data_IF_749398453740
#
_entry.id   IF_749398453740
#
_cell.length_a   1.000
_cell.length_b   1.000
_cell.length_c   1.000
_cell.angle_alpha   90.00
_cell.angle_beta   90.00
_cell.angle_gamma   90.00
#
_symmetry.space_group_name_H-M   'P 1'
#
loop_
_entity.id
_entity.type
_entity.pdbx_description
1 polymer ?
#
# COMPACT_ATOMS: atom_id res chain seq x y z
N UNK A 1 -7.66 30.61 13.76
CA UNK A 1 -7.32 29.52 13.59
C UNK A 1 -6.06 30.23 14.72
N UNK A 2 -5.33 28.81 15.13
CA UNK A 2 -4.50 28.98 16.18
C UNK A 2 -2.88 29.27 15.35
N UNK A 3 -1.57 30.06 16.26
CA UNK A 3 -0.36 30.35 15.74
C UNK A 3 0.19 28.45 15.21
N UNK A 4 -0.51 27.82 16.10
CA UNK A 4 0.30 26.21 15.79
C UNK A 4 -0.55 26.06 14.29
N UNK A 5 -1.49 26.36 14.10
CA UNK A 5 -2.10 25.25 12.86
C UNK A 5 -1.66 25.75 11.50
N UNK A 6 -0.85 27.68 12.06
CA UNK A 6 -0.54 28.44 11.04
C UNK A 6 0.22 28.00 10.63
N UNK A 7 1.63 27.80 11.71
CA UNK A 7 2.90 26.88 11.36
C UNK A 7 3.01 25.63 10.85
N UNK A 8 1.69 24.59 10.82
CA UNK A 8 1.76 23.11 10.68
C UNK A 8 1.58 23.64 8.82
N UNK A 9 0.47 24.57 8.90
CA UNK A 9 0.26 24.82 7.14
C UNK A 9 1.23 25.67 6.28
N UNK A 10 2.29 26.44 7.12
CA UNK A 10 3.53 26.83 6.24
C UNK A 10 4.27 25.31 6.14
N UNK A 11 4.29 24.72 6.97
CA UNK A 11 5.50 23.08 6.45
C UNK A 11 4.53 22.57 5.64
N UNK A 12 3.14 22.45 5.86
CA UNK A 12 3.09 21.53 4.82
C UNK A 12 3.25 21.83 3.20
N UNK A 13 2.49 23.97 2.89
CA UNK A 13 3.43 24.55 1.66
C UNK A 13 4.27 24.43 1.43
N UNK A 14 5.49 24.76 2.25
CA UNK A 14 6.84 24.59 2.10
C UNK A 14 7.49 23.68 1.60
N UNK A 15 7.11 22.62 1.97
CA UNK A 15 7.63 21.00 1.74
C UNK A 15 6.97 19.84 0.69
N UNK A 16 5.92 20.64 0.05
CA UNK A 16 4.38 20.04 -0.63
C UNK A 16 4.36 18.82 0.03
N UNK A 17 4.00 18.44 1.51
CA UNK A 17 3.27 17.78 2.27
C UNK A 17 2.18 17.58 2.82
N UNK A 18 1.27 16.48 3.06
CA UNK A 18 -0.12 16.98 3.72
C UNK A 18 0.06 17.11 4.99
N UNK A 19 -1.08 17.54 5.60
CA UNK A 19 -1.34 18.38 6.40
C UNK A 19 -1.05 17.45 7.50
N UNK A 20 -1.81 16.48 7.48
CA UNK A 20 -1.30 15.25 8.87
C UNK A 20 0.07 15.21 8.61
N UNK A 21 0.77 14.93 7.76
CA UNK A 21 2.63 14.68 8.11
C UNK A 21 2.93 16.06 8.42
N UNK A 22 2.69 17.02 7.68
CA UNK A 22 3.20 18.01 8.72
C UNK A 22 2.93 18.33 10.05
N UNK A 23 1.90 17.74 10.77
CA UNK A 23 1.38 17.80 12.19
C UNK A 23 2.11 17.00 12.84
N UNK A 24 2.70 15.90 12.22
CA UNK A 24 3.65 15.25 12.48
C UNK A 24 5.16 15.53 13.01
N UNK A 25 5.43 16.07 11.73
CA UNK A 25 6.40 16.41 11.81
C UNK A 25 7.04 17.92 12.50
N UNK A 26 5.78 18.50 12.65
CA UNK A 26 5.82 19.85 13.68
C UNK A 26 5.92 19.32 15.50
N UNK A 27 5.36 17.91 15.83
CA UNK A 27 5.18 17.86 17.11
C UNK A 27 7.01 17.01 17.18
N UNK A 28 7.45 16.65 16.06
CA UNK A 28 8.92 15.44 16.16
C UNK A 28 10.12 16.76 15.93
N UNK A 29 9.84 17.81 15.49
CA UNK A 29 11.26 19.21 15.13
C UNK A 29 11.27 19.70 16.37
N UNK A 30 12.13 20.03 16.62
CA UNK A 30 13.06 21.02 17.85
C UNK A 30 12.33 22.37 17.20
N UNK A 31 12.06 23.40 18.57
CA UNK A 31 11.38 24.50 18.18
C UNK A 31 12.59 25.05 17.55
N UNK A 32 13.52 25.57 17.97
CA UNK A 32 14.93 26.24 17.18
C UNK A 32 15.10 25.91 15.70
N UNK A 33 15.22 24.68 15.66
CA UNK A 33 15.39 24.56 14.12
C UNK A 33 14.82 23.73 13.72
N UNK A 34 13.29 23.92 13.62
CA UNK A 34 12.38 23.72 12.77
C UNK A 34 12.47 23.10 11.69
N UNK A 35 12.09 24.27 10.88
CA UNK A 35 11.94 23.95 9.18
C UNK A 35 13.37 22.83 8.28
N UNK A 36 14.82 22.80 9.45
CA UNK A 36 15.58 22.07 8.98
C UNK A 36 15.47 20.68 9.64
N UNK A 37 15.09 20.90 10.57
CA UNK A 37 14.63 19.13 11.46
C UNK A 37 13.65 18.46 10.55
N UNK A 38 12.73 19.34 10.18
CA UNK A 38 11.47 19.01 8.90
C UNK A 38 12.33 18.30 7.60
N UNK A 39 13.16 18.96 6.83
CA UNK A 39 13.63 18.91 5.79
C UNK A 39 14.07 17.71 5.92
N UNK A 40 14.96 17.33 6.61
CA UNK A 40 15.60 16.07 7.48
C UNK A 40 14.83 14.60 7.76
N UNK A 41 13.80 14.93 8.01
CA UNK A 41 12.58 13.98 8.45
C UNK A 41 12.22 13.64 6.97
N UNK A 42 11.57 14.64 6.43
CA UNK A 42 10.88 14.39 4.94
C UNK A 42 11.95 13.64 4.26
N UNK A 43 13.28 13.53 4.04
CA UNK A 43 14.46 12.81 3.36
C UNK A 43 14.60 11.67 3.70
N UNK A 44 14.17 11.11 4.94
CA UNK A 44 13.91 10.10 6.04
C UNK A 44 12.39 9.41 5.85
N UNK A 45 12.00 9.76 4.89
CA UNK A 45 10.71 8.95 4.64
C UNK A 45 10.53 8.24 3.79
N UNK A 46 10.12 6.82 4.14
CA UNK A 46 10.18 5.55 3.50
C UNK A 46 9.27 5.89 2.27
N UNK A 47 9.79 4.66 1.25
CA UNK A 47 9.14 4.08 0.31
C UNK A 47 8.69 2.79 0.71
N UNK A 48 7.66 2.46 -0.43
CA UNK A 48 7.30 1.05 -0.61
C UNK A 48 8.68 0.34 -1.23
N UNK A 49 9.03 -0.86 0.06
CA UNK A 49 10.26 -1.64 -1.10
C UNK A 49 9.65 -2.47 -1.84
N UNK A 50 9.03 -2.49 -2.08
CA UNK A 50 8.57 -3.61 -3.43
C UNK A 50 7.78 -2.98 -4.66
N UNK A 51 8.03 -3.25 -5.92
CA UNK A 51 7.23 -3.01 -6.95
C UNK A 51 5.57 -3.69 -6.85
N UNK A 52 4.38 -2.97 -6.82
CA UNK A 52 3.16 -3.54 -6.54
C UNK A 52 2.39 -3.16 -7.66
N UNK A 53 1.57 -4.26 -8.92
CA UNK A 53 0.90 -3.92 -9.61
C UNK A 53 -0.24 -3.08 -8.86
N UNK A 54 -0.86 -1.89 -9.56
CA UNK A 54 -2.25 -1.38 -8.89
C UNK A 54 -1.51 -0.17 -7.41
N UNK A 55 -0.22 -0.06 -7.39
CA UNK A 55 0.16 0.95 -6.45
C UNK A 55 0.12 2.05 -6.31
N UNK A 56 -0.41 2.55 -5.52
CA UNK A 56 -1.22 4.08 -4.81
C UNK A 56 -0.84 5.18 -5.58
N UNK A 57 0.92 5.18 -5.30
CA UNK A 57 1.69 6.61 -5.53
C UNK A 57 1.80 7.66 -5.86
N UNK A 58 1.37 7.26 -7.68
CA UNK A 58 0.99 8.03 -8.77
C UNK A 58 -0.61 9.10 -8.31
N UNK A 59 -1.53 8.22 -7.42
CA UNK A 59 -2.79 8.59 -7.19
C UNK A 59 -3.05 9.74 -6.23
N UNK A 60 -2.00 9.33 -4.84
CA UNK A 60 -1.87 10.46 -3.87
C UNK A 60 -2.04 11.83 -3.64
N UNK A 61 -1.28 12.09 -4.78
CA UNK A 61 -1.60 13.56 -5.53
C UNK A 61 -2.29 14.08 -5.76
N UNK A 62 -3.82 13.56 -6.71
CA UNK A 62 -4.79 13.54 -7.25
C UNK A 62 -5.84 13.54 -5.91
N UNK A 63 -5.43 12.33 -5.33
CA UNK A 63 -6.20 12.79 -4.06
C UNK A 63 -6.37 13.54 -2.80
N UNK A 64 -5.10 14.39 -2.60
CA UNK A 64 -4.62 15.45 -1.45
C UNK A 64 -5.15 16.88 -2.50
N UNK A 65 -5.37 16.61 -4.00
CA UNK A 65 -5.46 17.52 -4.72
C UNK A 65 -7.23 17.98 -4.67
N UNK A 66 -8.39 16.70 -4.83
CA UNK A 66 -9.40 16.80 -4.26
C UNK A 66 -9.98 16.80 -2.98
N UNK A 67 -9.07 17.33 -2.09
CA UNK A 67 -9.37 17.04 -1.18
C UNK A 67 -9.97 16.24 0.42
N UNK A 68 -9.71 14.49 -0.50
CA UNK A 68 -10.52 13.06 -0.03
C UNK A 68 -8.84 12.39 0.43
N UNK A 69 -8.13 13.14 0.27
CA UNK A 69 -7.07 11.95 1.41
C UNK A 69 -5.88 12.80 1.75
N UNK A 70 -5.35 13.02 3.06
CA UNK A 70 -5.93 11.93 4.59
C UNK A 70 -7.79 12.72 4.75
N UNK A 71 -8.54 12.09 5.54
CA UNK A 71 -9.65 12.89 6.10
C UNK A 71 -9.39 13.89 6.94
N UNK A 72 -10.03 14.95 6.61
CA UNK A 72 -9.75 16.25 7.47
C UNK A 72 -9.28 15.85 9.01
N UNK A 73 -10.26 15.19 9.89
CA UNK A 73 -10.54 14.80 10.70
C UNK A 73 -9.82 13.62 11.69
N UNK A 74 -9.04 13.14 10.51
CA UNK A 74 -8.44 11.92 11.44
C UNK A 74 -7.12 12.94 11.82
N UNK A 75 -6.61 12.15 12.93
CA UNK A 75 -5.57 12.27 14.15
C UNK A 75 -4.64 10.91 13.61
N UNK A 76 -3.72 11.05 13.24
CA UNK A 76 -2.50 9.90 13.13
C UNK A 76 -1.71 9.78 14.05
N UNK A 77 -2.20 10.45 15.18
CA UNK A 77 -1.43 10.62 15.98
C UNK A 77 -1.95 9.22 17.82
N UNK A 78 -3.38 9.92 17.79
CA UNK A 78 -4.05 9.10 18.37
C UNK A 78 -5.42 8.30 17.39
N UNK A 79 -5.72 8.12 16.67
CA UNK A 79 -6.57 6.98 16.12
C UNK A 79 -5.50 6.07 14.85
N UNK A 80 -6.15 5.14 14.87
CA UNK A 80 -5.77 4.05 14.51
C UNK A 80 -5.69 4.17 12.86
N UNK A 81 -4.91 3.55 11.88
CA UNK A 81 -4.88 3.42 10.03
C UNK A 81 -4.95 2.11 9.87
N UNK A 82 -5.92 1.42 9.36
CA UNK A 82 -6.10 0.37 8.93
C UNK A 82 -6.11 0.09 7.41
N UNK A 83 -5.35 -0.80 6.83
CA UNK A 83 -4.82 -1.08 5.37
C UNK A 83 -4.82 -2.83 5.39
N UNK A 84 -6.04 -3.50 4.92
CA UNK A 84 -6.42 -4.39 5.08
C UNK A 84 -5.94 -5.25 3.64
N UNK A 85 -5.75 -4.69 2.65
CA UNK A 85 -5.23 -4.84 1.28
C UNK A 85 -3.46 -4.15 1.51
N UNK A 86 -2.73 -4.22 2.12
CA UNK A 86 -1.62 -3.22 1.82
C UNK A 86 -0.49 -3.24 0.42
N UNK A 87 -0.33 -4.69 0.28
CA UNK A 87 0.09 -4.68 -0.92
C UNK A 87 1.71 -3.98 -0.92
N UNK A 88 1.76 -3.25 -1.64
CA UNK A 88 3.43 -1.96 -1.58
C UNK A 88 3.13 -1.42 -0.36
N UNK A 89 1.69 -1.05 0.20
CA UNK A 89 2.06 -0.02 1.36
C UNK A 89 2.07 1.60 1.08
N UNK A 90 1.64 1.80 -0.36
CA UNK A 90 1.98 2.89 -0.57
C UNK A 90 1.19 4.27 0.07
N UNK A 91 0.13 3.78 0.62
CA UNK A 91 -0.96 4.78 1.50
C UNK A 91 -0.10 5.37 2.83
N UNK A 92 0.25 3.85 3.18
CA UNK A 92 0.61 3.53 4.62
C UNK A 92 2.31 4.18 4.53
N UNK A 93 2.96 4.10 3.91
CA UNK A 93 4.54 4.79 3.39
C UNK A 93 4.18 6.39 3.34
N UNK A 94 3.17 7.15 2.72
CA UNK A 94 2.97 8.05 2.72
C UNK A 94 1.89 9.23 3.64
N UNK A 95 1.28 8.71 4.98
CA UNK A 95 0.24 9.04 5.42
C UNK A 95 1.59 8.14 7.28
N UNK A 96 2.36 7.31 7.31
CA UNK A 96 2.94 7.44 8.36
C UNK A 96 2.78 7.52 10.02
N UNK A 97 1.26 7.03 10.28
CA UNK A 97 0.57 6.52 11.38
C UNK A 97 1.25 6.62 12.61
N UNK A 98 0.67 7.09 13.48
CA UNK A 98 1.63 6.52 14.94
C UNK A 98 1.15 4.87 15.16
N UNK A 99 0.27 4.83 15.09
CA UNK A 99 -0.24 3.18 15.49
C UNK A 99 -0.86 2.73 13.73
N UNK A 100 -0.74 1.48 13.15
CA UNK A 100 -1.10 1.02 11.73
C UNK A 100 -1.96 -0.46 12.05
N UNK A 101 -2.38 -1.31 11.74
CA UNK A 101 -2.65 -2.70 11.43
C UNK A 101 -2.77 -2.81 10.15
N UNK A 102 -2.00 -3.52 9.65
CA UNK A 102 -1.52 -3.93 8.06
C UNK A 102 -1.75 -5.32 7.90
N UNK A 103 -2.64 -5.99 6.69
CA UNK A 103 -2.51 -7.00 6.33
C UNK A 103 -3.08 -7.12 5.27
N UNK A 104 -2.92 -8.46 4.97
CA UNK A 104 -2.58 -9.12 2.90
C UNK A 104 -3.32 -11.23 3.54
N UNK A 105 -3.49 -11.03 2.30
CA UNK A 105 -3.84 -12.44 2.00
C UNK A 105 -2.15 -13.48 2.06
N UNK A 106 -1.04 -12.41 1.50
CA UNK A 106 -0.21 -12.83 0.87
C UNK A 106 0.84 -13.29 1.87
N UNK A 107 1.25 -14.62 1.83
CA UNK A 107 1.88 -15.25 3.47
C UNK A 107 3.20 -14.20 2.92
N UNK A 108 3.90 -14.64 2.27
CA UNK A 108 5.40 -14.15 1.60
C UNK A 108 5.70 -12.56 1.65
N UNK A 109 4.56 -11.95 1.16
CA UNK A 109 4.40 -10.40 1.25
C UNK A 109 4.58 -10.21 3.08
N UNK A 110 3.48 -10.75 3.95
CA UNK A 110 3.21 -10.16 5.45
C UNK A 110 4.94 -10.61 5.96
N UNK A 111 5.15 -11.83 5.87
CA UNK A 111 6.64 -12.43 6.35
C UNK A 111 7.36 -11.64 6.34
N UNK A 112 7.80 -10.64 4.43
CA UNK A 112 8.47 -9.71 3.96
C UNK A 112 8.58 -8.12 5.26
N UNK A 113 7.12 -8.03 5.42
CA UNK A 113 6.93 -6.79 6.09
C UNK A 113 7.38 -7.11 7.81
N UNK A 114 6.96 -8.12 8.38
CA UNK A 114 7.52 -8.33 9.57
C UNK A 114 8.99 -8.58 9.58
N UNK A 115 9.59 -9.10 8.65
CA UNK A 115 11.25 -9.14 8.67
C UNK A 115 11.82 -7.79 8.64
N UNK A 116 11.42 -7.35 7.95
CA UNK A 116 12.10 -5.54 7.43
C UNK A 116 11.67 -5.03 8.76
N UNK A 117 10.37 -5.15 9.64
CA UNK A 117 10.37 -4.58 11.00
C UNK A 117 11.33 -4.69 11.97
N UNK A 118 11.80 -6.14 11.55
CA UNK A 118 12.27 -6.82 13.23
C UNK A 118 13.84 -7.68 12.82
N UNK A 119 14.29 -7.47 11.52
CA UNK A 119 15.59 -8.36 11.62
C UNK A 119 16.08 -7.51 10.26
N UNK A 120 15.98 -6.20 9.69
CA UNK A 120 16.29 -5.75 8.73
C UNK A 120 17.74 -5.91 8.38
N UNK A 121 18.37 -5.58 9.52
CA UNK A 121 20.12 -5.90 9.37
C UNK A 121 20.14 -7.13 8.33
N UNK A 122 19.82 -7.91 8.94
CA UNK A 122 20.51 -9.55 8.48
C UNK A 122 19.26 -9.95 6.71
N UNK A 123 18.72 -8.82 6.84
CA UNK A 123 17.28 -9.32 5.33
C UNK A 123 18.72 -8.52 4.38
N UNK A 124 19.23 -7.32 4.89
CA UNK A 124 20.18 -6.64 3.87
C UNK A 124 21.19 -7.23 3.66
N UNK A 125 21.80 -8.02 4.70
CA UNK A 125 22.86 -8.45 4.34
C UNK A 125 23.13 -10.15 3.27
N UNK A 126 21.70 -10.83 3.58
CA UNK A 126 21.18 -11.57 2.84
C UNK A 126 20.87 -10.91 1.46
N UNK A 127 20.49 -9.88 1.44
CA UNK A 127 20.11 -9.49 -0.04
C UNK A 127 21.03 -8.66 -0.83
N UNK A 128 22.49 -8.58 -0.47
CA UNK A 128 23.56 -8.53 -1.12
C UNK A 128 24.34 -9.48 -1.66
N UNK A 129 23.86 -10.47 -1.19
CA UNK A 129 24.19 -11.84 -1.80
C UNK A 129 23.92 -12.38 -3.34
N UNK A 130 22.84 -11.93 -3.38
CA UNK A 130 21.95 -12.20 -4.67
C UNK A 130 22.60 -11.82 -6.16
N UNK A 131 22.83 -12.79 -6.78
CA UNK A 131 23.27 -12.55 -8.25
C UNK A 131 22.35 -12.09 -9.05
N UNK A 132 22.61 -11.29 -9.92
CA UNK A 132 21.37 -10.85 -11.42
C UNK A 132 22.03 -11.57 -12.54
N UNK A 133 21.29 -12.89 -12.19
CA UNK A 133 21.53 -13.97 -13.56
C UNK A 133 20.48 -14.79 -13.55
N UNK A 134 20.53 -15.38 -14.58
CA UNK A 134 18.94 -15.64 -15.14
C UNK A 134 18.86 -17.35 -14.53
N UNK A 135 20.13 -18.08 -14.32
CA UNK A 135 19.57 -19.50 -13.83
C UNK A 135 19.41 -19.21 -12.35
N UNK A 136 20.48 -18.18 -11.92
CA UNK A 136 20.63 -17.74 -10.30
C UNK A 136 18.74 -17.60 -10.01
N UNK A 137 18.01 -16.88 -11.05
CA UNK A 137 16.64 -16.57 -10.66
C UNK A 137 16.41 -17.81 -10.73
N UNK A 138 15.89 -18.39 -11.84
CA UNK A 138 15.45 -19.98 -11.50
C UNK A 138 15.20 -20.77 -10.67
N UNK A 139 16.68 -20.73 -10.50
CA UNK A 139 16.87 -21.45 -9.12
C UNK A 139 16.52 -20.89 -7.68
N UNK A 140 16.52 -19.61 -7.32
CA UNK A 140 15.65 -18.97 -6.42
C UNK A 140 13.78 -19.06 -6.57
N UNK A 141 13.54 -18.88 -7.97
CA UNK A 141 11.79 -19.07 -8.18
C UNK A 141 11.47 -20.00 -8.07
N UNK A 142 12.28 -21.53 -8.07
CA UNK A 142 11.71 -22.76 -7.99
C UNK A 142 11.85 -23.19 -6.48
N UNK A 143 12.25 -22.49 -5.42
CA UNK A 143 12.33 -22.58 -4.09
C UNK A 143 10.52 -22.55 -3.70
N UNK A 144 10.28 -23.15 -2.40
CA UNK A 144 8.95 -23.22 -2.29
C UNK A 144 8.96 -22.35 -0.88
N UNK A 145 8.39 -21.14 -0.72
CA UNK A 145 8.68 -20.58 0.44
C UNK A 145 8.39 -20.67 1.73
N UNK A 146 7.35 -22.15 1.55
CA UNK A 146 6.79 -22.88 3.16
C UNK A 146 7.82 -23.69 3.68
N UNK A 147 9.20 -23.86 3.05
CA UNK A 147 10.35 -24.29 3.38
C UNK A 147 11.51 -23.37 3.78
N UNK A 148 11.06 -22.32 3.59
CA UNK A 148 12.23 -21.70 3.92
C UNK A 148 12.13 -20.99 5.70
N UNK A 149 13.04 -20.46 6.28
CA UNK A 149 13.00 -19.29 7.09
C UNK A 149 12.35 -18.40 6.64
N UNK A 150 11.60 -17.48 7.82
CA UNK A 150 11.42 -15.88 7.18
C UNK A 150 12.19 -15.33 6.60
N UNK A 151 13.32 -15.44 7.03
CA UNK A 151 14.67 -14.28 6.59
C UNK A 151 14.90 -14.67 5.15
N UNK A 152 14.60 -15.89 4.64
CA UNK A 152 15.36 -16.20 3.17
C UNK A 152 13.59 -16.57 2.63
N UNK A 153 12.80 -16.33 3.06
CA UNK A 153 11.16 -15.99 2.13
C UNK A 153 11.40 -14.77 1.71
N UNK A 154 11.77 -13.90 2.74
CA UNK A 154 12.01 -12.48 2.72
C UNK A 154 12.51 -11.81 1.76
N UNK A 155 14.20 -12.66 2.10
CA UNK A 155 14.96 -11.94 0.80
C UNK A 155 14.80 -12.77 -0.24
N UNK A 156 14.06 -13.66 -0.43
CA UNK A 156 13.89 -14.50 -1.95
C UNK A 156 12.58 -13.32 -2.94
N UNK A 157 11.84 -12.97 -2.03
CA UNK A 157 10.41 -12.22 -2.16
C UNK A 157 10.98 -11.18 -2.80
N UNK A 158 11.88 -10.41 -2.17
CA UNK A 158 12.31 -9.08 -2.64
C UNK A 158 13.14 -9.18 -3.83
N UNK A 159 13.85 -10.41 -4.11
CA UNK A 159 14.75 -10.20 -4.57
C UNK A 159 14.03 -11.03 -6.08
N UNK A 160 12.83 -11.80 -6.12
CA UNK A 160 12.13 -11.87 -7.13
C UNK A 160 11.59 -10.80 -7.71
N UNK A 161 10.90 -10.07 -6.62
CA UNK A 161 9.97 -8.88 -7.34
C UNK A 161 10.99 -7.95 -7.83
N UNK A 162 12.02 -7.12 -7.58
CA UNK A 162 13.64 -6.45 -8.10
C UNK A 162 13.85 -7.14 -9.54
N UNK A 163 13.59 -8.66 -9.87
CA UNK A 163 14.68 -9.25 -10.72
C UNK A 163 13.66 -9.47 -12.17
N UNK A 164 12.36 -10.08 -11.78
CA UNK A 164 11.23 -10.69 -12.72
C UNK A 164 10.48 -9.43 -13.42
N UNK A 165 10.08 -9.90 -14.38
CA UNK A 165 9.43 -8.84 -15.52
C UNK A 165 8.25 -7.80 -14.99
N UNK A 166 8.45 -6.36 -14.95
CA UNK A 166 8.08 -5.32 -14.20
C UNK A 166 8.06 -5.39 -13.06
N UNK A 167 8.57 -6.30 -11.88
CA UNK A 167 8.46 -6.31 -10.80
C UNK A 167 6.94 -6.63 -10.32
N UNK A 168 6.41 -7.85 -10.88
CA UNK A 168 4.78 -8.24 -10.97
C UNK A 168 5.15 -9.37 -9.52
N UNK A 169 4.08 -9.30 -8.88
CA UNK A 169 3.97 -10.64 -8.40
C UNK A 169 2.85 -11.84 -8.95
N UNK A 170 2.70 -12.83 -8.84
CA UNK A 170 1.32 -13.81 -9.42
C UNK A 170 2.15 -15.51 -9.45
N UNK A 171 1.46 -15.96 -9.02
CA UNK A 171 1.79 -17.54 -8.67
C UNK A 171 1.07 -18.40 -9.38
N UNK A 172 1.68 -19.82 -9.46
CA UNK A 172 0.22 -20.88 -10.46
C UNK A 172 -0.45 -21.20 -10.14
N UNK A 173 -1.26 -22.64 -10.19
CA UNK A 173 -2.60 -23.06 -9.17
C UNK A 173 -2.08 -24.02 -7.87
N UNK A 174 -0.82 -23.93 -8.03
CA UNK A 174 0.00 -24.57 -7.18
C UNK A 174 0.80 -23.86 -6.07
N UNK A 175 0.49 -22.42 -6.17
CA UNK A 175 1.33 -21.32 -5.37
C UNK A 175 2.65 -21.11 -5.75
N UNK A 176 3.30 -21.04 -6.52
CA UNK A 176 4.45 -21.31 -7.32
C UNK A 176 4.58 -20.25 -8.15
N UNK A 177 5.62 -19.22 -7.71
CA UNK A 177 6.02 -17.73 -8.25
C UNK A 177 6.21 -18.42 -9.83
N UNK A 178 5.67 -17.49 -10.82
CA UNK A 178 5.71 -18.34 -11.99
C UNK A 178 5.97 -16.93 -13.16
N UNK A 179 6.14 -15.75 -12.80
CA UNK A 179 6.78 -14.38 -13.38
C UNK A 179 8.07 -14.83 -14.09
N UNK A 180 8.42 -14.50 -14.92
CA UNK A 180 9.65 -14.83 -15.91
C UNK A 180 10.94 -13.89 -15.60
N UNK A 181 11.98 -14.11 -15.38
CA UNK A 181 12.96 -12.94 -15.74
C UNK A 181 13.23 -11.86 -16.08
N UNK A 182 13.33 -10.53 -15.79
CA UNK A 182 13.18 -9.33 -15.91
C UNK A 182 14.80 -9.25 -17.35
N UNK A 183 14.58 -8.10 -17.83
CA UNK A 183 15.52 -7.45 -18.58
C UNK A 183 16.02 -6.25 -17.87
N UNK A 184 16.68 -6.57 -16.99
CA UNK A 184 17.28 -5.38 -16.21
C UNK A 184 18.75 -5.30 -16.19
N UNK A 185 19.44 -4.39 -16.62
CA UNK A 185 21.01 -4.30 -16.68
C UNK A 185 21.51 -4.17 -15.27
N UNK A 186 21.05 -3.19 -14.53
CA UNK A 186 21.19 -3.04 -12.68
C UNK A 186 19.85 -2.52 -12.02
N UNK A 187 19.34 -3.90 -11.57
CA UNK A 187 18.62 -3.64 -10.64
C UNK A 187 18.58 -3.17 -9.22
N UNK A 188 17.98 -2.09 -8.43
CA UNK A 188 18.30 -1.98 -7.18
C UNK A 188 17.67 -3.35 -6.35
N UNK A 189 18.52 -4.66 -6.15
CA UNK A 189 17.71 -5.18 -5.39
C UNK A 189 17.87 -5.40 -4.06
N UNK A 190 19.28 -4.27 -3.52
CA UNK A 190 18.97 -4.15 -1.55
C UNK A 190 19.21 -2.15 -1.78
N UNK A 191 17.99 -1.54 -1.39
CA UNK A 191 17.80 -0.77 -1.21
C UNK A 191 17.87 -0.21 0.46
N UNK A 192 19.33 -0.58 1.18
CA UNK A 192 19.93 -0.41 2.15
C UNK A 192 18.77 0.75 3.05
N UNK A 193 19.01 1.70 2.49
CA UNK A 193 18.39 2.76 3.26
C UNK A 193 17.26 3.22 3.36
N UNK A 194 16.54 2.80 2.41
CA UNK A 194 15.38 2.68 2.30
C UNK A 194 14.09 1.53 3.51
N UNK A 195 14.98 0.23 3.38
CA UNK A 195 14.57 -0.99 4.03
C UNK A 195 15.24 -0.52 5.43
N UNK A 196 15.84 0.73 5.91
CA UNK A 196 16.12 1.08 7.37
C UNK A 196 14.96 1.78 7.83
N UNK A 197 14.75 2.72 6.62
CA UNK A 197 13.83 3.71 6.91
C UNK A 197 12.25 3.30 7.10
N UNK A 198 12.01 1.87 6.29
CA UNK A 198 10.71 1.35 6.41
C UNK A 198 10.94 0.56 7.77
N UNK A 199 11.74 -0.21 8.01
CA UNK A 199 11.73 -1.13 9.36
C UNK A 199 11.38 0.35 10.87
N UNK A 200 12.17 1.42 10.57
CA UNK A 200 11.47 2.33 11.32
C UNK A 200 9.95 2.78 11.23
N UNK A 201 9.17 2.68 10.59
CA UNK A 201 8.38 3.23 10.40
C UNK A 201 6.98 2.03 10.75
N UNK A 202 7.62 0.65 10.44
CA UNK A 202 6.98 0.03 11.09
C UNK A 202 6.73 -0.99 12.71
N UNK A 203 8.12 0.19 13.18
CA UNK A 203 7.91 -0.40 14.45
C UNK A 203 7.00 -0.62 15.52
N UNK A 204 6.03 0.48 15.39
CA UNK A 204 4.65 -0.05 16.35
C UNK A 204 3.60 -0.14 15.49
N UNK A 205 3.55 -0.84 14.23
CA UNK A 205 2.90 -1.13 13.41
C UNK A 205 2.41 -3.15 13.89
N UNK A 206 1.17 -2.76 13.44
CA UNK A 206 0.54 -4.88 13.87
C UNK A 206 0.41 -5.09 12.17
N UNK A 207 1.36 -6.42 11.62
CA UNK A 207 1.11 -6.87 10.73
C UNK A 207 1.02 -8.33 10.51
N UNK A 208 -0.17 -8.69 9.72
CA UNK A 208 -1.06 -10.13 9.37
C UNK A 208 -1.33 -10.51 8.87
N UNK A 209 -1.10 -12.09 8.39
CA UNK A 209 -2.04 -12.68 7.29
C UNK A 209 -3.33 -12.55 7.69
N UNK A 210 -4.00 -12.09 7.62
CA UNK A 210 -5.97 -12.45 8.00
C UNK A 210 -6.70 -11.86 6.52
N UNK A 211 -7.92 -11.60 7.21
CA UNK A 211 -8.89 -11.32 5.94
C UNK A 211 -9.37 -9.83 6.09
N UNK A 212 -9.73 -9.10 5.32
CA UNK A 212 -9.78 -7.68 5.44
C UNK A 212 -10.94 -7.57 6.57
N UNK A 213 -11.88 -8.17 7.04
CA UNK A 213 -12.87 -8.65 7.73
C UNK A 213 -12.88 -8.62 9.04
N UNK A 214 -11.47 -8.97 9.51
CA UNK A 214 -10.85 -9.08 10.77
C UNK A 214 -10.74 -7.09 11.37
N UNK A 215 -10.81 -6.15 10.44
CA UNK A 215 -10.77 -4.96 10.85
C UNK A 215 -12.44 -4.38 11.42
N UNK A 216 -13.18 -4.91 11.20
CA UNK A 216 -14.52 -5.22 12.04
C UNK A 216 -13.61 -5.35 13.74
N UNK A 217 -13.49 -6.13 14.10
CA UNK A 217 -13.18 -7.10 15.40
C UNK A 217 -12.17 -5.73 16.71
N UNK A 218 -11.61 -4.72 15.56
CA UNK A 218 -10.80 -3.23 16.45
C UNK A 218 -11.38 -2.23 16.29
N UNK A 219 -11.39 -1.97 14.73
CA UNK A 219 -12.07 -0.28 14.07
C UNK A 219 -12.87 0.28 15.08
N UNK A 220 -12.66 1.30 15.44
CA UNK A 220 -13.35 2.12 16.18
C UNK A 220 -14.02 3.39 15.42
N UNK A 221 -14.54 4.73 16.28
CA UNK A 221 -14.97 5.95 15.70
C UNK A 221 -13.88 6.57 15.75
N UNK A 222 -13.62 7.43 14.15
CA UNK A 222 -12.32 8.34 14.38
C UNK A 222 -10.55 7.47 13.67
N UNK A 223 -10.69 6.23 13.60
CA UNK A 223 -9.90 5.40 12.80
C UNK A 223 -10.01 5.51 11.24
N UNK A 224 -9.13 5.84 10.76
CA UNK A 224 -9.09 5.80 9.06
C UNK A 224 -9.57 4.20 8.53
N UNK A 225 -9.66 3.64 7.77
CA UNK A 225 -9.60 2.65 7.04
C UNK A 225 -9.38 2.95 5.70
N UNK A 226 -8.42 2.06 4.96
CA UNK A 226 -7.96 2.25 3.77
C UNK A 226 -8.19 0.98 2.40
N UNK A 227 -9.04 0.59 1.78
CA UNK A 227 -9.22 -0.76 1.01
C UNK A 227 -8.87 -0.72 -0.27
N UNK A 228 -7.99 -1.10 -0.68
CA UNK A 228 -7.04 -1.28 -2.15
C UNK A 228 -7.85 -2.77 -2.82
N UNK A 229 -8.70 -3.69 -2.51
CA UNK A 229 -9.13 -4.48 -2.84
C UNK A 229 -8.63 -5.05 -4.80
N UNK A 230 -8.63 -6.72 -4.58
CA UNK A 230 -8.63 -7.08 -6.25
C UNK A 230 -9.71 -6.19 -6.50
N UNK A 231 -9.56 -5.46 -7.88
CA UNK A 231 -10.27 -4.43 -8.75
C UNK A 231 -11.01 -5.36 -9.40
N UNK A 232 -12.51 -4.97 -9.39
CA UNK A 232 -13.81 -5.46 -10.34
C UNK A 232 -13.29 -5.41 -11.90
N UNK A 233 -13.73 -6.92 -12.72
CA UNK A 233 -12.93 -6.92 -14.13
C UNK A 233 -13.78 -5.66 -14.99
N UNK A 234 -13.11 -4.72 -15.52
CA UNK A 234 -13.97 -3.96 -16.70
C UNK A 234 -14.26 -4.65 -18.24
N UNK A 235 -13.64 -5.81 -18.07
CA UNK A 235 -14.41 -6.53 -18.90
C UNK A 235 -14.42 -8.30 -19.10
N UNK A 236 -15.16 -8.92 -19.50
CA UNK A 236 -15.10 -10.53 -19.13
C UNK A 236 -13.69 -10.98 -19.74
N UNK A 237 -12.78 -10.13 -20.51
CA UNK A 237 -11.59 -10.48 -20.69
C UNK A 237 -10.31 -10.43 -19.63
N UNK A 238 -11.03 -9.21 -18.71
CA UNK A 238 -10.20 -9.25 -17.97
C UNK A 238 -10.34 -9.86 -16.85
N UNK A 239 -11.12 -10.91 -16.44
CA UNK A 239 -11.54 -11.84 -15.39
C UNK A 239 -9.98 -12.60 -15.27
N UNK A 240 -9.34 -13.02 -16.21
CA UNK A 240 -8.18 -14.18 -16.41
C UNK A 240 -7.30 -13.24 -15.77
N UNK A 241 -7.02 -11.93 -15.19
CA UNK A 241 -5.51 -11.34 -14.43
C UNK A 241 -5.62 -11.54 -13.65
N UNK A 242 -6.53 -12.14 -12.72
CA UNK A 242 -6.52 -12.27 -11.04
C UNK A 242 -5.30 -12.82 -10.29
N UNK A 243 -4.67 -11.97 -9.09
CA UNK A 243 -3.49 -11.98 -8.80
C UNK A 243 -3.57 -13.38 -7.65
N UNK A 244 -4.73 -13.81 -6.90
CA UNK A 244 -5.46 -14.51 -6.10
C UNK A 244 -6.25 -15.68 -6.91
N UNK A 245 -5.81 -17.37 -5.81
CA UNK A 245 -6.57 -18.14 -6.29
C UNK A 245 -8.23 -18.11 -6.52
N UNK A 246 -8.45 -16.87 -5.64
CA UNK A 246 -10.02 -17.16 -5.37
C UNK A 246 -10.32 -15.08 -6.15
N UNK A 247 -11.06 -15.71 -7.18
CA UNK A 247 -11.49 -14.42 -7.78
C UNK A 247 -12.44 -13.52 -7.05
N UNK A 248 -12.33 -12.28 -6.59
CA UNK A 248 -12.88 -10.81 -5.87
C UNK A 248 -13.70 -10.93 -6.88
N UNK A 249 -14.99 -11.22 -6.87
CA UNK A 249 -15.76 -11.12 -7.96
C UNK A 249 -17.68 -10.57 -7.31
N UNK A 250 -18.42 -10.39 -7.48
CA UNK A 250 -19.46 -9.79 -7.09
C UNK A 250 -20.06 -10.28 -5.75
N UNK A 251 -19.80 -11.47 -5.30
CA UNK A 251 -20.23 -11.44 -3.73
C UNK A 251 -19.25 -11.09 -2.93
N UNK A 252 -18.01 -11.06 -3.27
CA UNK A 252 -16.83 -10.67 -2.47
C UNK A 252 -17.05 -9.11 -2.62
N UNK A 253 -16.79 -8.41 -3.51
CA UNK A 253 -17.32 -6.83 -3.70
C UNK A 253 -18.50 -6.93 -2.62
N UNK A 254 -20.03 -7.09 -3.01
CA UNK A 254 -20.92 -7.04 -2.01
C UNK A 254 -20.75 -6.78 -0.53
N UNK A 255 -19.65 -8.06 -0.38
CA UNK A 255 -19.40 -8.08 1.30
C UNK A 255 -18.28 -7.30 1.84
N UNK A 256 -17.70 -6.68 0.89
CA UNK A 256 -16.62 -5.57 1.02
C UNK A 256 -17.20 -4.04 1.63
N UNK A 257 -18.21 -3.93 0.51
CA UNK A 257 -19.53 -3.10 0.68
C UNK A 257 -20.13 -3.16 2.16
N UNK A 258 -20.18 -4.08 2.65
CA UNK A 258 -21.23 -4.42 3.55
C UNK A 258 -20.03 -3.99 4.71
N UNK A 259 -19.25 -4.60 4.95
CA UNK A 259 -17.81 -3.84 5.48
C UNK A 259 -17.16 -2.33 5.74
N UNK A 260 -17.51 -2.12 4.54
CA UNK A 260 -17.26 -0.43 4.79
C UNK A 260 -18.28 0.19 5.20
N UNK A 261 -19.80 -0.70 4.88
CA UNK A 261 -21.33 0.40 5.51
C UNK A 261 -20.95 0.39 6.77
N UNK A 262 -20.61 -0.97 7.80
CA UNK A 262 -20.56 -1.15 9.26
C UNK A 262 -19.36 -0.08 9.35
N UNK A 263 -18.62 -0.23 8.79
CA UNK A 263 -17.60 0.73 9.43
C UNK A 263 -17.80 2.48 9.59
N UNK A 264 -18.75 2.28 8.50
CA UNK A 264 -19.50 3.90 8.16
C UNK A 264 -20.17 4.19 9.50
N UNK A 265 -21.36 3.06 9.90
CA UNK A 265 -21.71 3.57 11.15
C UNK A 265 -21.55 3.62 12.13
N UNK A 266 -20.14 3.07 12.37
CA UNK A 266 -18.78 3.12 13.72
C UNK A 266 -18.77 4.43 13.61
N UNK A 267 -18.79 5.56 12.74
CA UNK A 267 -18.00 6.65 12.65
C UNK A 267 -16.40 6.74 12.36
N UNK A 268 -16.00 5.23 11.82
CA UNK A 268 -14.61 5.78 10.88
C UNK A 268 -14.61 6.50 9.63
N UNK A 269 -13.37 6.60 9.84
CA UNK A 269 -13.39 7.19 8.17
C UNK A 269 -12.51 6.09 7.13
N UNK A 270 -13.71 5.66 5.89
CA UNK A 270 -13.18 4.85 5.14
C UNK A 270 -13.08 5.08 3.57
N UNK A 271 -11.97 4.90 3.16
CA UNK A 271 -11.77 5.30 1.21
C UNK A 271 -11.40 3.81 1.11
N UNK A 272 -12.37 3.70 0.01
CA UNK A 272 -11.64 2.59 -1.26
C UNK A 272 -11.50 2.97 -2.37
N UNK A 273 -10.62 2.13 -2.86
CA UNK A 273 -10.15 2.26 -4.57
C UNK A 273 -10.76 1.15 -5.20
N UNK A 274 -11.46 1.15 -6.40
CA UNK A 274 -11.93 0.46 -7.35
C UNK A 274 -12.01 0.67 -8.94
N UNK A 275 -12.36 -0.36 -9.69
CA UNK A 275 -12.21 -0.04 -10.91
C UNK A 275 -13.69 0.70 -11.18
N UNK A 276 -13.89 1.98 -12.65
CA UNK A 276 -15.41 2.40 -12.78
C UNK A 276 -15.67 1.72 -13.39
N UNK A 277 -17.16 1.14 -12.97
CA UNK A 277 -17.56 0.13 -13.59
C UNK A 277 -19.36 0.03 -13.00
N UNK A 278 -20.69 0.05 -13.83
CA UNK A 278 -21.69 0.55 -13.09
C UNK A 278 -22.26 -0.95 -12.24
N UNK A 279 -21.40 -2.10 -12.05
CA UNK A 279 -21.87 -2.82 -10.83
C UNK A 279 -20.91 -1.86 -9.59
N UNK A 280 -19.74 -1.69 -9.28
CA UNK A 280 -19.43 -1.04 -8.47
C UNK A 280 -20.05 0.30 -7.89
N UNK A 281 -20.32 1.21 -9.18
CA UNK A 281 -21.29 2.61 -9.11
C UNK A 281 -22.62 2.26 -8.15
N UNK A 282 -22.79 1.08 -8.72
CA UNK A 282 -24.35 1.04 -8.61
C UNK A 282 -23.96 0.51 -6.80
N UNK A 283 -23.13 -0.52 -6.30
CA UNK A 283 -23.44 -1.15 -4.87
C UNK A 283 -22.70 -0.24 -3.72
N UNK A 284 -21.80 1.08 -4.36
CA UNK A 284 -21.41 1.95 -3.45
C UNK A 284 -22.37 3.09 -3.65
N UNK A 285 -23.73 3.76 -4.35
CA UNK A 285 -24.47 4.63 -4.36
C UNK A 285 -25.52 4.35 -4.00
N UNK A 286 -26.22 2.84 -3.36
CA UNK A 286 -27.03 3.06 -2.61
C UNK A 286 -26.99 3.61 -1.33
N UNK A 287 -26.10 2.74 -0.43
CA UNK A 287 -25.83 3.48 0.50
C UNK A 287 -25.89 4.68 0.83
N UNK A 288 -26.72 5.47 2.19
CA UNK A 288 -26.38 6.65 2.14
C UNK A 288 -25.00 7.15 3.38
N UNK A 289 -24.76 8.10 2.54
CA UNK A 289 -23.84 9.10 3.35
C UNK A 289 -21.86 8.69 2.45
N UNK A 290 -22.27 8.06 1.31
CA UNK A 290 -20.87 7.47 0.52
C UNK A 290 -21.06 8.38 -0.47
N UNK A 291 -20.06 9.13 -0.81
CA UNK A 291 -19.45 10.04 -2.34
C UNK A 291 -18.55 8.68 -2.88
N UNK A 292 -18.96 9.04 -4.41
CA UNK A 292 -18.12 7.94 -5.47
C UNK A 292 -17.35 9.80 -5.94
N UNK A 293 -15.85 9.28 -6.23
CA UNK A 293 -15.32 10.03 -6.59
C UNK A 293 -14.17 9.52 -7.80
N UNK A 294 -14.61 10.29 -9.42
CA UNK A 294 -13.84 9.65 -10.45
C UNK A 294 -12.08 10.22 -10.40
N UNK A 295 -11.11 9.52 -11.10
CA UNK A 295 -9.72 9.83 -10.60
C UNK A 295 -9.37 9.22 -11.65
N UNK A 296 -8.50 9.56 -12.53
CA UNK A 296 -7.38 9.13 -13.68
C UNK A 296 -6.21 8.76 -13.08
N UNK A 297 -5.95 6.88 -13.57
CA UNK A 297 -5.03 6.54 -13.16
C UNK A 297 -4.48 6.23 -14.59
N UNK A 298 -3.04 6.02 -14.08
CA UNK A 298 -2.11 5.28 -15.24
C UNK A 298 -1.76 4.09 -15.41
N UNK A 299 -2.32 3.57 -16.29
CA UNK A 299 -2.27 2.22 -16.94
C UNK A 299 -0.61 2.16 -17.46
N UNK A 300 0.14 1.68 -16.91
CA UNK A 300 1.75 2.00 -16.94
C UNK A 300 2.06 -0.21 -17.87
N UNK A 301 1.25 -1.02 -17.07
CA UNK A 301 1.63 -2.45 -17.81
C UNK A 301 0.05 -2.89 -18.32
N UNK A 302 0.52 -2.88 -19.84
CA UNK A 302 -0.04 -3.54 -20.58
C UNK A 302 0.49 -4.35 -21.60
N UNK A 303 -0.04 -5.86 -21.66
CA UNK A 303 1.06 -6.14 -23.11
C UNK A 303 0.68 -5.21 -24.29
N UNK A 304 -0.34 -4.82 -24.79
CA UNK A 304 -0.41 -4.26 -25.58
C UNK A 304 -0.54 -2.75 -25.81
N UNK A 305 1.34 -1.82 -26.05
CA UNK A 305 1.51 -0.75 -26.05
C UNK A 305 0.41 0.24 -26.17
N UNK A 306 -0.10 0.04 -27.22
CA UNK A 306 -1.54 1.05 -27.61
C UNK A 306 -2.28 1.26 -26.48
N UNK A 307 -2.67 0.29 -25.70
CA UNK A 307 -3.74 -0.04 -24.74
C UNK A 307 -3.29 0.73 -23.46
N UNK A 308 -2.31 0.90 -22.85
CA UNK A 308 -1.19 2.20 -21.99
C UNK A 308 -2.04 3.49 -22.12
N UNK A 309 -2.59 4.08 -21.29
CA UNK A 309 -3.12 5.47 -20.87
C UNK A 309 -3.87 5.21 -19.73
N UNK A 310 -4.56 6.58 -20.00
CA UNK A 310 -5.30 6.98 -18.43
C UNK A 310 -6.76 5.90 -18.49
N UNK A 311 -6.88 5.62 -17.41
CA UNK A 311 -8.05 4.81 -16.97
C UNK A 311 -8.56 5.73 -16.03
N UNK A 312 -9.87 5.66 -15.76
CA UNK A 312 -10.65 5.97 -14.91
C UNK A 312 -11.39 4.87 -13.92
N UNK A 313 -10.47 5.56 -12.50
CA UNK A 313 -10.90 4.37 -11.28
C UNK A 313 -12.13 5.06 -10.39
N UNK A 314 -12.72 4.86 -9.62
CA UNK A 314 -13.20 5.61 -8.23
C UNK A 314 -12.77 5.20 -7.29
N UNK A 315 -12.92 6.45 -6.59
CA UNK A 315 -12.57 6.37 -5.03
C UNK A 315 -14.35 6.32 -4.33
N UNK A 316 -14.12 5.48 -3.22
CA UNK A 316 -15.40 6.01 -2.08
C UNK A 316 -14.90 6.38 -0.96
N UNK A 317 -15.34 7.17 -0.38
CA UNK A 317 -15.25 7.72 0.45
C UNK A 317 -16.43 8.37 1.32
N UNK A 318 -16.59 8.15 2.90
CA UNK A 318 -17.61 7.99 3.54
C UNK A 318 -17.37 9.80 4.42
N UNK A 319 -17.21 10.81 4.34
CA UNK A 319 -16.23 11.91 4.35
C UNK A 319 -16.27 12.95 3.62
#
# INVERSE_FOLDING_TARGET
>A
MTTQNQTITKIADTFSINAIYARRLFHTASKEYMFEDIAKLIEEKPKPFVKWVGGKRQLLKQFRDLGLYPPEDFDPITNTYFEPFVGGGAVFFDLLPETAYLSDLNNELVVTYNVIKNDVENLIKSLKKHQLDKEYFLKMRAQNPEKLSDLNTASRFIYLNRTCFNGMYRVNSKGGFNVPFGKYTNPLICDENNLRKASKALKNVEIKKQDYKEVLKTAKKGDFIYFDPPYYPVSKTASFTSYTSESFLDKEQIELRDTFVELHKRGCFVMLSNSDTPFINKIYSEPEGLRITKVQAGRAINSDASKRGKITEVLVTNY
#
